data_IF_968192117159
#
_entry.id   IF_968192117159
#
_cell.length_a   1.000
_cell.length_b   1.000
_cell.length_c   1.000
_cell.angle_alpha   90.00
_cell.angle_beta   90.00
_cell.angle_gamma   90.00
#
_symmetry.space_group_name_H-M   'P 1'
#
loop_
_entity.id
_entity.type
_entity.pdbx_description
1 polymer ?
#
# COMPACT_ATOMS: atom_id res chain seq x y z
N UNK A 1 13.85 -9.06 19.49
CA UNK A 1 13.01 -8.97 21.01
C UNK A 1 13.52 -7.16 20.95
N UNK A 2 12.84 -6.05 20.14
CA UNK A 2 12.70 -4.83 20.71
C UNK A 2 11.49 -4.37 20.82
N UNK A 3 11.49 -3.39 21.73
CA UNK A 3 10.30 -2.78 22.14
C UNK A 3 9.36 -1.90 21.27
N UNK A 4 8.12 -2.58 20.54
CA UNK A 4 7.58 -1.64 20.04
C UNK A 4 6.52 -1.45 21.06
N UNK A 5 6.86 -0.10 21.58
CA UNK A 5 5.58 0.83 22.63
C UNK A 5 5.84 1.86 21.24
N UNK A 6 4.85 0.94 20.03
CA UNK A 6 3.92 2.38 19.93
C UNK A 6 3.27 3.30 20.94
N UNK A 7 3.59 4.65 20.74
CA UNK A 7 3.05 5.97 21.43
C UNK A 7 1.72 6.03 20.53
N UNK A 8 0.83 5.57 20.69
CA UNK A 8 -0.41 5.37 19.96
C UNK A 8 -1.12 6.36 20.95
N UNK A 9 -1.38 7.56 20.20
CA UNK A 9 -2.53 8.63 20.79
C UNK A 9 -1.95 9.87 21.88
N UNK A 10 -1.01 10.40 21.06
CA UNK A 10 -0.29 11.90 22.06
C UNK A 10 -1.33 12.41 22.55
N UNK A 11 -2.05 12.78 21.16
CA UNK A 11 -3.35 13.97 21.51
C UNK A 11 -4.74 13.62 21.92
N UNK A 12 -5.33 12.40 21.50
CA UNK A 12 -6.17 11.44 22.12
C UNK A 12 -5.98 11.46 23.98
N UNK A 13 -4.79 10.56 24.12
CA UNK A 13 -4.76 10.60 25.46
C UNK A 13 -4.23 12.33 26.24
N UNK A 14 -4.11 13.00 25.83
CA UNK A 14 -4.02 14.53 26.05
C UNK A 14 -5.50 15.06 26.35
N UNK A 15 -6.48 14.54 25.36
CA UNK A 15 -7.84 14.74 26.02
C UNK A 15 -8.24 13.71 27.15
N UNK A 16 -7.62 12.93 27.00
CA UNK A 16 -8.18 11.85 28.55
C UNK A 16 -7.70 12.79 29.88
N UNK A 17 -6.26 12.91 29.70
CA UNK A 17 -5.42 13.36 31.04
C UNK A 17 -6.19 14.62 31.27
N UNK A 18 -6.55 15.69 30.34
CA UNK A 18 -7.16 16.91 30.68
C UNK A 18 -8.82 16.76 31.58
N UNK A 19 -9.20 15.59 31.82
CA UNK A 19 -10.14 15.31 32.84
C UNK A 19 -10.41 15.35 34.19
N UNK A 20 -8.60 15.10 34.66
CA UNK A 20 -8.46 14.89 35.88
C UNK A 20 -7.81 15.84 36.78
N UNK A 21 -7.63 17.06 36.48
CA UNK A 21 -7.42 18.54 37.28
C UNK A 21 -8.35 19.65 37.28
N UNK A 22 -8.40 19.75 38.67
CA UNK A 22 -8.82 21.12 39.22
C UNK A 22 -8.43 21.95 38.98
N UNK A 23 -8.04 22.64 37.55
CA UNK A 23 -7.70 24.01 37.36
C UNK A 23 -8.09 24.95 35.85
N UNK A 24 -9.58 25.08 36.21
CA UNK A 24 -11.17 25.54 35.62
C UNK A 24 -10.87 27.39 34.88
N UNK A 25 -9.81 28.00 34.73
CA UNK A 25 -10.18 29.34 33.85
C UNK A 25 -9.39 29.19 32.82
N UNK A 26 -7.85 28.80 32.83
CA UNK A 26 -6.89 28.76 32.05
C UNK A 26 -6.81 27.56 31.15
N UNK A 27 -6.65 26.73 31.40
CA UNK A 27 -7.31 25.60 30.49
C UNK A 27 -8.04 25.41 29.04
N UNK A 28 -9.37 26.05 29.54
CA UNK A 28 -10.46 25.99 28.65
C UNK A 28 -10.23 26.73 27.21
N UNK A 29 -9.26 28.02 27.22
CA UNK A 29 -8.96 27.88 25.59
C UNK A 29 -7.96 27.20 24.94
N UNK A 30 -6.87 26.51 25.71
CA UNK A 30 -6.18 25.33 25.31
C UNK A 30 -6.99 24.08 24.65
N UNK A 31 -8.02 23.85 25.66
CA UNK A 31 -8.71 22.71 25.35
C UNK A 31 -9.67 22.91 23.97
N UNK A 32 -10.27 24.20 23.95
CA UNK A 32 -11.28 24.88 22.73
C UNK A 32 -10.12 24.78 21.65
N UNK A 33 -9.06 25.18 21.41
CA UNK A 33 -7.98 25.19 20.57
C UNK A 33 -7.64 23.89 20.19
N UNK A 34 -7.22 23.18 21.03
CA UNK A 34 -7.06 21.81 20.31
C UNK A 34 -8.35 21.11 19.62
N UNK A 35 -9.22 20.66 20.57
CA UNK A 35 -10.63 20.37 19.68
C UNK A 35 -10.54 21.32 18.44
N UNK A 36 -10.69 22.51 18.55
CA UNK A 36 -10.65 22.61 16.84
C UNK A 36 -10.13 22.22 15.86
N UNK A 37 -8.49 22.36 16.36
CA UNK A 37 -7.68 21.88 15.66
C UNK A 37 -7.82 20.58 15.31
N UNK A 38 -8.26 19.35 16.25
CA UNK A 38 -8.75 18.22 16.07
C UNK A 38 -9.99 17.62 14.58
N UNK A 39 -10.68 18.67 15.04
CA UNK A 39 -12.09 18.90 14.14
C UNK A 39 -11.40 19.53 12.90
N UNK A 40 -10.61 20.56 12.74
CA UNK A 40 -9.66 21.02 11.52
C UNK A 40 -8.88 19.63 10.52
N UNK A 41 -8.27 18.73 11.50
CA UNK A 41 -7.45 17.95 10.56
C UNK A 41 -8.13 17.13 10.20
N UNK A 42 -9.32 16.53 10.84
CA UNK A 42 -10.13 15.23 10.37
C UNK A 42 -11.22 15.57 9.68
N UNK A 43 -11.34 16.99 9.35
CA UNK A 43 -12.43 17.48 8.35
C UNK A 43 -11.77 17.87 6.98
N UNK A 44 -10.24 18.14 6.70
CA UNK A 44 -9.28 17.72 6.19
C UNK A 44 -9.07 16.88 5.38
N UNK A 45 -9.45 15.73 6.30
CA UNK A 45 -8.72 14.13 5.88
C UNK A 45 -10.54 13.74 5.08
N UNK A 46 -11.39 14.22 6.09
CA UNK A 46 -12.81 13.45 5.53
C UNK A 46 -12.88 14.02 3.98
N UNK A 47 -12.08 15.33 3.42
CA UNK A 47 -12.71 16.03 1.69
C UNK A 47 -12.02 15.08 1.50
N UNK A 48 -10.55 14.27 1.74
CA UNK A 48 -9.47 14.32 0.89
C UNK A 48 -9.79 12.56 0.86
N UNK A 49 -10.19 12.18 1.88
CA UNK A 49 -10.71 10.68 1.53
C UNK A 49 -11.96 10.50 0.17
N UNK A 50 -13.12 11.48 0.59
CA UNK A 50 -14.23 11.84 -0.62
C UNK A 50 -13.68 11.81 -1.92
N UNK A 51 -12.65 12.61 -2.02
CA UNK A 51 -12.02 12.74 -3.23
C UNK A 51 -11.45 11.71 -3.80
N UNK A 52 -10.73 10.90 -3.59
CA UNK A 52 -10.05 9.63 -3.74
C UNK A 52 -10.85 8.61 -3.72
N UNK A 53 -11.98 8.28 -3.16
CA UNK A 53 -12.56 7.05 -2.84
C UNK A 53 -13.48 7.14 -3.72
N UNK A 54 -14.23 8.06 -4.21
CA UNK A 54 -14.67 8.35 -5.55
C UNK A 54 -14.56 7.72 -7.02
N UNK A 55 -12.89 7.99 -7.00
CA UNK A 55 -12.44 7.96 -8.34
C UNK A 55 -11.82 6.38 -7.97
N UNK A 56 -11.83 6.05 -7.22
CA UNK A 56 -11.30 4.63 -6.54
C UNK A 56 -11.31 3.57 -7.46
N UNK A 57 -10.41 3.33 -8.43
CA UNK A 57 -10.72 1.67 -8.79
C UNK A 57 -12.02 1.47 -9.59
N UNK A 58 -12.71 2.64 -10.38
CA UNK A 58 -14.08 2.55 -10.87
C UNK A 58 -14.07 1.53 -12.51
N UNK A 59 -12.90 0.82 -12.78
CA UNK A 59 -12.67 0.35 -14.03
C UNK A 59 -13.04 -1.33 -13.24
N UNK A 60 -12.84 -1.58 -11.51
CA UNK A 60 -13.17 -3.02 -11.39
C UNK A 60 -14.24 -3.03 -11.45
N UNK A 61 -15.18 -3.78 -11.55
CA UNK A 61 -16.87 -4.72 -11.47
C UNK A 61 -16.31 -4.17 -9.92
N UNK A 62 -15.74 -4.57 -9.30
CA UNK A 62 -16.49 -4.82 -7.37
C UNK A 62 -16.96 -2.95 -7.18
N UNK A 63 -16.55 -1.68 -8.08
CA UNK A 63 -16.30 -0.52 -7.83
C UNK A 63 -17.37 0.62 -8.47
N UNK A 64 -17.58 -0.57 -9.81
CA UNK A 64 -18.95 -0.10 -10.70
C UNK A 64 -19.35 1.25 -10.75
N UNK A 65 -19.48 1.96 -11.75
CA UNK A 65 -20.80 3.29 -11.34
C UNK A 65 -22.10 2.73 -11.80
N UNK A 66 -22.15 1.88 -12.53
CA UNK A 66 -23.66 1.57 -13.15
C UNK A 66 -24.46 0.55 -12.33
N UNK A 67 -23.51 0.09 -11.19
CA UNK A 67 -24.52 -0.41 -10.41
C UNK A 67 -24.15 -0.14 -8.78
N UNK A 68 -25.30 -0.27 -7.55
CA UNK A 68 -26.14 0.27 -6.75
C UNK A 68 -24.47 -0.54 -5.79
N UNK A 69 -23.85 -2.12 -5.94
CA UNK A 69 -23.30 -2.73 -5.15
C UNK A 69 -21.37 -1.57 -4.82
N UNK A 70 -21.47 -1.28 -6.39
CA UNK A 70 -20.30 0.01 -6.38
C UNK A 70 -20.35 1.13 -5.63
N UNK A 71 -21.50 1.55 -5.32
CA UNK A 71 -21.47 2.51 -4.44
C UNK A 71 -21.25 2.44 -3.44
N UNK A 72 -22.19 0.79 -2.66
CA UNK A 72 -22.41 0.33 -1.19
C UNK A 72 -20.67 0.34 -0.87
N UNK A 73 -19.69 -0.14 -1.75
CA UNK A 73 -18.34 -0.98 -0.99
C UNK A 73 -17.70 0.10 -1.65
N UNK A 74 -17.90 1.58 -2.13
CA UNK A 74 -17.19 2.37 -1.92
C UNK A 74 -17.38 3.40 -0.84
N UNK A 75 -18.50 3.36 -0.59
CA UNK A 75 -18.60 4.10 0.80
C UNK A 75 -17.86 2.89 2.08
N UNK A 76 -17.95 1.46 2.30
CA UNK A 76 -17.42 0.83 2.81
C UNK A 76 -16.02 1.52 2.87
N UNK A 77 -14.92 1.46 1.40
CA UNK A 77 -13.91 2.02 1.55
C UNK A 77 -13.77 3.41 2.69
N UNK A 78 -14.85 4.34 2.03
CA UNK A 78 -14.84 5.64 2.84
C UNK A 78 -14.32 5.32 4.68
N UNK A 79 -15.24 4.65 4.74
CA UNK A 79 -15.53 4.13 6.55
C UNK A 79 -14.43 3.26 6.74
N UNK A 80 -13.89 2.36 6.50
CA UNK A 80 -12.75 1.97 6.51
C UNK A 80 -11.33 2.99 6.65
N UNK A 81 -11.23 3.72 5.86
CA UNK A 81 -10.13 4.91 5.83
C UNK A 81 -10.44 6.27 7.23
N UNK A 82 -11.82 6.63 7.04
CA UNK A 82 -11.85 7.29 7.86
C UNK A 82 -11.57 6.83 9.78
N UNK A 83 -11.49 5.65 9.92
CA UNK A 83 -11.49 4.72 10.93
C UNK A 83 -10.29 4.47 10.99
N UNK A 84 -9.53 4.36 10.31
CA UNK A 84 -8.32 4.88 10.04
C UNK A 84 -7.51 5.96 10.71
N UNK A 85 -7.86 7.00 9.97
CA UNK A 85 -7.25 8.30 10.24
C UNK A 85 -8.01 8.67 11.54
N UNK A 86 -8.95 8.35 12.13
CA UNK A 86 -9.51 8.96 13.17
C UNK A 86 -8.83 7.91 14.33
N UNK A 87 -8.09 6.85 14.54
CA UNK A 87 -6.67 6.32 14.70
C UNK A 87 -5.63 6.76 14.92
N UNK A 88 -5.40 7.06 13.43
CA UNK A 88 -4.17 7.77 13.36
C UNK A 88 -3.93 9.06 12.77
N UNK A 89 -4.47 9.85 13.61
CA UNK A 89 -4.64 11.34 13.20
C UNK A 89 -3.35 11.52 12.67
N UNK A 90 -2.36 11.84 13.45
CA UNK A 90 -1.21 12.34 13.79
C UNK A 90 -0.68 12.03 12.17
N UNK A 91 -0.64 10.75 11.83
CA UNK A 91 -0.31 10.48 10.04
C UNK A 91 -1.01 10.94 9.17
N UNK A 92 -2.38 11.47 9.31
CA UNK A 92 -3.20 12.27 8.34
C UNK A 92 -3.79 10.96 7.13
N UNK A 93 -4.72 11.43 6.56
CA UNK A 93 -4.91 10.66 5.55
C UNK A 93 -3.80 10.73 4.09
N UNK A 94 -3.11 9.94 3.51
CA UNK A 94 -2.24 10.92 2.13
C UNK A 94 -2.78 9.85 0.83
N UNK A 95 -3.08 10.23 -0.36
CA UNK A 95 -3.51 10.03 -1.41
C UNK A 95 -2.78 8.76 -1.55
N UNK A 96 -3.73 7.65 -1.94
CA UNK A 96 -3.31 6.31 -2.34
C UNK A 96 -2.96 5.29 -0.99
N UNK A 97 -3.75 5.69 -0.05
CA UNK A 97 -4.40 4.74 0.34
C UNK A 97 -5.49 4.09 0.33
N UNK A 98 -6.33 4.22 -0.56
CA UNK A 98 -7.41 4.21 -1.36
C UNK A 98 -6.88 2.61 -2.17
N UNK A 99 -5.84 3.07 -2.60
CA UNK A 99 -5.53 2.16 -3.36
C UNK A 99 -5.06 1.14 -2.60
N UNK A 100 -4.87 0.64 -1.61
CA UNK A 100 -4.35 -0.60 -0.94
C UNK A 100 -5.71 -1.15 0.12
N UNK A 101 -6.62 0.06 0.36
CA UNK A 101 -7.98 -0.80 0.59
C UNK A 101 -8.51 -1.21 -0.49
N UNK A 102 -9.12 -1.13 -1.49
CA UNK A 102 -9.65 -1.79 -2.34
C UNK A 102 -9.54 -2.97 -3.36
N UNK A 103 -8.32 -3.48 -3.02
CA UNK A 103 -7.93 -4.92 -3.35
C UNK A 103 -8.69 -5.82 -2.24
N UNK A 104 -7.80 -5.15 -1.25
CA UNK A 104 -8.04 -6.39 -0.25
C UNK A 104 -9.76 -6.37 0.55
N UNK A 105 -10.93 -5.19 0.09
CA UNK A 105 -12.29 -5.46 0.02
C UNK A 105 -12.82 -6.07 -0.61
N UNK A 106 -12.39 -6.40 -2.08
CA UNK A 106 -12.58 -7.11 -3.36
C UNK A 106 -12.18 -8.71 -2.78
N UNK A 107 -11.23 -8.66 -2.10
CA UNK A 107 -10.85 -10.03 -1.61
C UNK A 107 -11.51 -10.52 -1.15
N UNK A 108 -12.48 -9.81 0.42
CA UNK A 108 -12.96 -10.22 0.78
C UNK A 108 -14.43 -10.30 0.28
N UNK A 109 -14.68 -9.42 -0.24
CA UNK A 109 -16.21 -10.01 -1.30
C UNK A 109 -16.46 -10.94 -1.52
N UNK A 110 -15.11 -11.03 -2.43
CA UNK A 110 -14.95 -12.27 -3.42
C UNK A 110 -15.45 -13.61 -2.56
N UNK A 111 -14.42 -13.66 -1.05
CA UNK A 111 -14.54 -15.06 -0.76
C UNK A 111 -15.44 -15.50 0.68
N UNK A 112 -16.36 -14.25 0.70
CA UNK A 112 -17.21 -14.52 1.50
C UNK A 112 -18.73 -14.86 0.20
N UNK A 113 -18.33 -14.65 -1.05
CA UNK A 113 -19.61 -15.35 -2.23
C UNK A 113 -19.60 -16.91 -2.02
N UNK A 114 -20.30 -17.75 -1.36
CA UNK A 114 -20.32 -18.94 -2.00
C UNK A 114 -20.07 -19.54 -3.52
N UNK A 115 -19.30 -20.05 -3.75
CA UNK A 115 -18.54 -20.70 -4.62
C UNK A 115 -19.67 -21.60 -5.61
N UNK A 116 -21.07 -22.18 -4.46
CA UNK A 116 -21.60 -22.93 -5.65
C UNK A 116 -23.19 -22.37 -5.44
N UNK A 117 -23.58 -21.47 -6.51
CA UNK A 117 -25.07 -21.54 -6.82
C UNK A 117 -25.59 -22.76 -7.51
N UNK A 118 -25.83 -23.44 -6.52
CA UNK A 118 -26.73 -24.95 -6.89
C UNK A 118 -27.85 -24.15 -7.31
N UNK A 119 -28.56 -24.67 -8.02
CA UNK A 119 -29.60 -23.65 -8.94
C UNK A 119 -31.14 -24.53 -8.42
N UNK A 120 -30.98 -24.69 -7.17
CA UNK A 120 -32.74 -25.71 -7.00
C UNK A 120 -33.08 -25.29 -5.72
N UNK A 121 -32.37 -24.87 -4.79
CA UNK A 121 -33.57 -24.64 -3.41
C UNK A 121 -33.47 -22.84 -3.29
N UNK A 122 -33.97 -22.04 -4.08
CA UNK A 122 -34.71 -20.45 -3.51
C UNK A 122 -35.62 -20.86 -2.80
N UNK A 123 -35.15 -20.55 -1.39
CA UNK A 123 -36.62 -19.93 -0.63
C UNK A 123 -36.46 -20.01 0.89
N UNK A 124 -35.45 -19.87 1.73
CA UNK A 124 -35.02 -19.32 2.66
C UNK A 124 -33.56 -19.14 3.45
N UNK A 125 -33.58 -18.33 3.91
CA UNK A 125 -32.53 -17.73 4.43
C UNK A 125 -31.52 -16.70 3.52
N UNK A 126 -31.91 -15.44 3.38
CA UNK A 126 -30.93 -14.11 3.52
C UNK A 126 -31.93 -13.54 3.75
N UNK A 127 -31.93 -13.19 5.35
CA UNK A 127 -32.63 -12.22 5.40
C UNK A 127 -32.11 -10.97 5.49
N UNK A 128 -32.32 -9.59 5.36
CA UNK A 128 -32.16 -8.51 5.28
C UNK A 128 -31.00 -8.18 6.51
N UNK A 129 -31.18 -8.64 7.48
CA UNK A 129 -30.40 -8.58 8.88
C UNK A 129 -28.85 -9.57 8.42
N UNK A 130 -29.32 -10.92 8.13
CA UNK A 130 -27.97 -11.57 8.15
C UNK A 130 -26.95 -10.99 6.75
N UNK A 131 -27.61 -10.25 6.11
CA UNK A 131 -26.81 -9.64 4.87
C UNK A 131 -25.97 -8.44 5.40
N UNK A 132 -26.71 -7.53 6.18
CA UNK A 132 -25.58 -6.53 7.22
C UNK A 132 -24.49 -6.93 7.87
N UNK A 133 -25.16 -8.26 8.57
CA UNK A 133 -23.72 -9.08 9.53
C UNK A 133 -22.89 -9.07 8.54
N UNK A 134 -23.15 -9.90 7.43
CA UNK A 134 -22.00 -10.59 6.84
C UNK A 134 -21.21 -9.16 6.33
N UNK A 135 -21.78 -8.06 6.05
CA UNK A 135 -21.42 -7.16 5.38
C UNK A 135 -20.14 -6.32 6.03
N UNK A 136 -20.73 -5.91 7.27
CA UNK A 136 -20.28 -5.37 8.33
C UNK A 136 -19.04 -6.44 9.02
N UNK A 137 -18.80 -8.06 8.80
CA UNK A 137 -18.02 -8.55 9.10
C UNK A 137 -16.79 -8.43 7.94
N UNK A 138 -17.18 -8.14 6.90
CA UNK A 138 -16.30 -7.66 5.75
C UNK A 138 -15.65 -6.74 6.06
N UNK A 139 -15.83 -5.72 6.01
CA UNK A 139 -15.64 -3.93 6.64
C UNK A 139 -14.71 -3.85 7.50
N UNK A 140 -15.10 -4.96 9.02
CA UNK A 140 -14.14 -4.96 9.83
C UNK A 140 -12.92 -5.67 9.24
N UNK A 141 -12.88 -7.01 8.79
CA UNK A 141 -11.84 -7.94 8.69
C UNK A 141 -10.68 -7.29 7.34
N UNK A 142 -11.68 -6.47 6.74
CA UNK A 142 -11.12 -5.62 5.63
C UNK A 142 -9.95 -4.18 6.57
N UNK A 143 -11.07 -3.77 7.24
CA UNK A 143 -9.83 -2.67 8.28
C UNK A 143 -8.72 -3.31 8.86
N UNK A 144 -8.97 -4.47 9.39
CA UNK A 144 -8.36 -5.27 10.20
C UNK A 144 -6.89 -5.32 9.18
N UNK A 145 -6.96 -6.10 7.91
CA UNK A 145 -5.96 -6.54 6.81
C UNK A 145 -5.42 -4.68 6.78
N UNK A 146 -6.22 -3.82 6.29
CA UNK A 146 -5.66 -2.66 5.81
C UNK A 146 -4.73 -1.99 6.84
N UNK A 147 -5.12 -2.01 8.35
CA UNK A 147 -4.58 -1.53 8.90
C UNK A 147 -2.63 -1.99 9.51
N UNK A 148 -3.41 -3.92 9.42
CA UNK A 148 -1.94 -4.66 9.60
C UNK A 148 -0.91 -4.48 8.05
N UNK A 149 -1.18 -3.87 7.61
CA UNK A 149 -0.27 -3.85 6.15
C UNK A 149 0.20 -2.26 6.38
N UNK A 150 -0.72 -1.22 6.65
CA UNK A 150 -0.02 0.10 7.07
C UNK A 150 1.14 0.70 8.20
N UNK A 151 0.46 -0.28 9.22
CA UNK A 151 1.06 -0.18 10.62
C UNK A 151 3.02 -1.29 10.47
N UNK A 152 2.90 -2.16 9.71
CA UNK A 152 3.54 -3.29 9.59
C UNK A 152 4.58 -2.71 8.12
N UNK A 153 4.04 -2.34 6.88
CA UNK A 153 5.25 -1.95 5.89
C UNK A 153 4.78 -0.78 5.41
N UNK A 154 3.66 -0.32 5.06
CA UNK A 154 4.07 1.18 4.67
C UNK A 154 3.40 2.49 5.58
N UNK A 155 3.26 2.65 6.38
CA UNK A 155 3.13 3.69 7.74
C UNK A 155 4.26 5.07 7.18
N UNK A 156 5.81 4.26 6.85
CA UNK A 156 7.08 4.89 6.94
C UNK A 156 6.88 5.69 5.72
N UNK A 157 6.64 5.17 4.41
CA UNK A 157 6.11 5.67 3.28
C UNK A 157 5.34 6.87 3.07
N UNK A 158 4.15 6.65 3.84
CA UNK A 158 2.88 7.15 4.03
C UNK A 158 2.80 8.40 4.96
N UNK A 159 4.04 8.62 6.10
CA UNK A 159 3.98 9.59 6.82
C UNK A 159 4.79 10.93 6.38
N UNK A 160 4.17 12.35 6.17
CA UNK A 160 4.99 12.89 5.42
C UNK A 160 5.77 13.65 5.95
N UNK A 161 6.77 12.95 7.41
CA UNK A 161 7.84 13.63 7.89
C UNK A 161 9.12 12.79 7.65
N UNK A 162 8.81 11.04 7.29
CA UNK A 162 9.23 10.08 6.63
C UNK A 162 9.25 9.68 5.55
N UNK A 163 8.33 9.72 4.54
CA UNK A 163 8.49 8.86 3.61
C UNK A 163 9.01 9.39 2.54
N UNK A 164 9.61 10.60 2.29
CA UNK A 164 10.64 10.86 1.63
C UNK A 164 12.38 10.50 1.39
N UNK A 165 12.73 9.88 2.85
CA UNK A 165 13.78 9.65 3.43
C UNK A 165 13.63 8.24 3.06
N UNK A 166 12.61 7.53 3.57
CA UNK A 166 12.27 5.89 3.53
C UNK A 166 12.28 5.65 1.87
N UNK A 167 11.62 6.85 0.71
CA UNK A 167 11.67 6.26 -0.45
C UNK A 167 13.10 6.37 -1.20
N UNK A 168 13.64 7.97 -0.64
CA UNK A 168 15.11 8.04 -0.76
C UNK A 168 16.34 6.66 -0.64
N UNK A 169 16.06 5.71 0.37
CA UNK A 169 16.67 4.60 0.68
C UNK A 169 16.30 3.51 0.00
N UNK A 170 15.00 3.24 -0.61
CA UNK A 170 14.07 2.52 -1.44
C UNK A 170 15.56 2.41 -3.11
N UNK A 171 15.01 3.74 -3.43
CA UNK A 171 16.02 4.17 -4.70
C UNK A 171 17.89 3.74 -4.32
N UNK A 172 18.52 4.15 -3.16
CA UNK A 172 19.97 3.84 -2.86
C UNK A 172 19.86 2.54 -3.34
N UNK A 173 18.94 1.37 -2.82
CA UNK A 173 18.62 -0.13 -2.37
C UNK A 173 18.71 -0.34 -3.75
N UNK A 174 17.70 -0.33 -4.66
CA UNK A 174 17.99 -0.43 -6.08
C UNK A 174 18.95 -0.33 -6.54
N UNK A 175 19.75 0.66 -6.71
CA UNK A 175 20.72 1.28 -7.51
C UNK A 175 22.01 0.51 -7.24
N UNK A 176 22.09 -0.41 -5.95
CA UNK A 176 23.05 -1.06 -5.48
C UNK A 176 22.86 -2.08 -5.79
N UNK A 177 21.79 -2.51 -5.80
CA UNK A 177 21.45 -4.45 -6.55
C UNK A 177 21.14 -4.17 -8.02
N UNK A 178 21.22 -3.19 -8.61
CA UNK A 178 21.35 -2.94 -10.02
C UNK A 178 23.02 -3.32 -10.52
N UNK A 179 23.52 -1.87 -9.26
CA UNK A 179 24.77 -1.91 -9.48
C UNK A 179 25.89 -3.20 -9.83
N UNK A 180 25.26 -3.99 -8.57
CA UNK A 180 25.99 -5.64 -7.93
C UNK A 180 25.64 -6.39 -9.32
N UNK A 181 24.39 -6.75 -9.65
CA UNK A 181 24.05 -7.46 -10.43
C UNK A 181 23.97 -7.26 -12.09
N UNK A 182 24.15 -6.08 -12.17
CA UNK A 182 23.86 -5.65 -13.80
C UNK A 182 24.61 -4.46 -14.18
N UNK A 183 26.32 -4.09 -14.01
CA UNK A 183 26.61 -3.61 -14.36
C UNK A 183 26.36 -2.29 -15.80
N UNK A 184 26.13 -3.08 -16.68
CA UNK A 184 25.65 -2.53 -18.42
C UNK A 184 24.82 -1.90 -18.22
N UNK A 185 23.51 -2.18 -17.45
CA UNK A 185 22.34 -1.44 -17.09
C UNK A 185 22.31 -0.35 -16.27
N UNK A 186 23.25 0.00 -15.32
CA UNK A 186 23.93 0.90 -14.19
C UNK A 186 24.19 2.01 -15.38
N UNK A 187 25.28 1.53 -15.94
CA UNK A 187 25.93 2.05 -17.13
C UNK A 187 25.75 2.59 -17.91
N UNK A 188 24.13 2.10 -18.57
CA UNK A 188 23.31 2.87 -19.73
C UNK A 188 23.06 3.90 -18.87
N UNK A 189 22.08 3.59 -17.78
CA UNK A 189 21.30 4.51 -16.98
C UNK A 189 22.08 5.87 -16.82
N UNK A 190 23.36 5.77 -15.99
CA UNK A 190 24.42 6.38 -15.78
C UNK A 190 24.74 7.69 -16.47
N UNK A 191 24.68 7.13 -18.45
CA UNK A 191 25.10 8.15 -19.47
C UNK A 191 23.97 8.82 -19.54
N UNK A 192 22.81 9.35 -19.10
CA UNK A 192 21.92 10.49 -18.58
C UNK A 192 22.18 11.32 -17.59
N UNK A 193 22.32 12.75 -17.90
CA UNK A 193 22.54 14.00 -16.72
C UNK A 193 21.93 13.76 -15.88
N UNK A 194 21.05 13.33 -15.70
CA UNK A 194 19.94 13.66 -14.33
C UNK A 194 20.02 12.18 -13.54
N UNK A 195 20.73 11.15 -12.99
CA UNK A 195 20.46 10.28 -12.63
C UNK A 195 20.19 10.19 -11.12
N UNK A 196 19.49 11.32 -10.68
CA UNK A 196 19.41 12.00 -9.54
C UNK A 196 18.38 11.04 -8.29
N UNK A 197 17.63 10.73 -9.34
CA UNK A 197 16.87 9.55 -8.04
C UNK A 197 15.66 8.53 -9.21
N UNK A 198 15.54 7.51 -8.66
CA UNK A 198 14.97 6.19 -9.70
C UNK A 198 13.13 6.38 -9.64
N UNK A 199 13.21 7.66 -9.30
CA UNK A 199 11.55 8.30 -9.65
C UNK A 199 10.18 7.53 -10.18
N UNK A 200 10.92 6.81 -11.24
CA UNK A 200 9.94 5.79 -12.13
C UNK A 200 9.43 4.23 -11.38
N UNK A 201 10.40 4.14 -9.99
CA UNK A 201 9.74 3.24 -8.97
C UNK A 201 8.80 3.93 -7.92
N UNK A 202 8.75 5.11 -8.10
CA UNK A 202 8.27 6.09 -7.06
C UNK A 202 6.53 5.16 -6.63
N UNK A 203 6.03 5.45 -7.39
CA UNK A 203 4.58 4.75 -7.70
C UNK A 203 4.91 3.05 -7.06
N UNK A 204 5.35 2.31 -7.55
CA UNK A 204 6.03 1.02 -7.21
C UNK A 204 5.56 0.90 -5.74
N UNK A 205 6.82 1.43 -4.89
CA UNK A 205 6.81 1.66 -3.43
C UNK A 205 5.70 1.98 -2.59
N UNK A 206 5.57 3.42 -3.31
CA UNK A 206 4.45 4.31 -2.22
C UNK A 206 3.17 2.93 -2.56
N UNK A 207 2.42 2.69 -3.71
CA UNK A 207 0.76 1.95 -3.62
C UNK A 207 1.35 -0.03 -3.42
N UNK A 208 2.94 0.11 -3.27
CA UNK A 208 2.87 -1.55 -3.08
C UNK A 208 2.44 -2.18 -4.19
N UNK A 209 3.26 -1.91 -5.43
CA UNK A 209 3.03 -2.59 -6.34
C UNK A 209 1.47 -2.38 -7.10
N UNK A 210 0.44 -1.49 -6.61
CA UNK A 210 -1.12 -2.26 -6.94
C UNK A 210 -1.59 -1.35 -8.33
N UNK A 211 -0.51 -0.45 -8.56
CA UNK A 211 -0.89 -0.25 -9.96
C UNK A 211 -0.15 -0.84 -11.10
N UNK A 212 0.66 -1.37 -10.60
CA UNK A 212 0.84 -2.43 -11.82
C UNK A 212 0.70 -3.29 -12.34
N UNK A 213 -0.30 -4.40 -11.40
CA UNK A 213 -0.62 -5.38 -11.61
C UNK A 213 -2.67 -5.65 -11.13
N UNK A 214 -3.29 -6.31 -12.00
CA UNK A 214 -4.52 -6.26 -11.53
C UNK A 214 -4.58 -7.21 -10.21
N UNK A 215 -5.76 -7.28 -9.55
CA UNK A 215 -6.31 -7.82 -8.90
C UNK A 215 -5.71 -9.26 -8.01
N UNK A 216 -5.92 -9.74 -9.48
CA UNK A 216 -5.32 -11.78 -8.97
C UNK A 216 -4.21 -11.75 -8.91
N UNK A 217 -3.36 -10.73 -9.82
CA UNK A 217 -1.58 -10.69 -9.84
C UNK A 217 -1.25 -10.13 -8.65
N UNK A 218 -1.81 -8.93 -7.73
CA UNK A 218 -0.96 -8.21 -6.95
C UNK A 218 -1.41 -8.80 -5.58
N UNK A 219 -2.41 -9.96 -5.73
CA UNK A 219 -2.20 -10.70 -4.34
C UNK A 219 -1.60 -11.80 -4.07
N UNK A 220 -0.92 -11.90 -5.59
CA UNK A 220 0.63 -13.10 -5.13
C UNK A 220 1.59 -12.15 -5.43
N UNK A 221 1.69 -11.19 -5.41
CA UNK A 221 2.57 -10.39 -5.35
C UNK A 221 2.60 -9.72 -3.63
N UNK A 222 1.37 -9.46 -3.15
CA UNK A 222 1.55 -9.27 -1.30
C UNK A 222 1.44 -10.98 -0.68
N UNK A 223 1.25 -11.66 -1.10
CA UNK A 223 1.33 -12.53 -0.15
C UNK A 223 3.08 -13.14 -0.78
N UNK A 224 3.37 -13.08 -1.30
CA UNK A 224 4.86 -13.63 -1.35
C UNK A 224 5.79 -12.65 -0.76
N UNK A 225 5.77 -11.39 -1.15
CA UNK A 225 6.13 -9.98 -0.78
C UNK A 225 6.15 -10.26 1.29
N UNK A 226 5.27 -10.48 2.12
CA UNK A 226 4.46 -10.55 3.00
C UNK A 226 5.36 -11.89 4.04
N UNK A 227 4.92 -13.20 3.31
CA UNK A 227 6.21 -14.13 3.20
C UNK A 227 7.43 -14.24 3.13
N UNK A 228 7.89 -13.69 2.66
CA UNK A 228 9.59 -13.60 2.06
C UNK A 228 9.94 -12.46 3.15
N UNK A 229 9.47 -11.57 3.89
CA UNK A 229 9.70 -11.07 5.47
C UNK A 229 10.48 -11.78 6.18
N UNK A 230 9.66 -12.59 6.86
CA UNK A 230 10.47 -14.15 7.51
C UNK A 230 10.83 -14.83 7.36
N UNK A 231 11.12 -14.96 6.10
CA UNK A 231 12.17 -16.05 5.33
C UNK A 231 13.43 -15.76 4.71
N UNK A 232 13.37 -14.72 3.80
CA UNK A 232 14.03 -14.37 2.70
C UNK A 232 15.25 -12.96 2.91
N UNK A 233 14.06 -12.08 3.18
CA UNK A 233 14.65 -10.98 3.20
C UNK A 233 13.37 -9.93 3.90
N UNK A 234 14.26 -9.19 5.01
CA UNK A 234 13.09 -7.90 5.24
C UNK A 234 12.80 -7.00 4.43
N UNK A 235 12.81 -7.11 3.08
CA UNK A 235 12.32 -5.54 2.12
C UNK A 235 12.04 -6.59 0.70
N UNK A 236 11.55 -7.95 0.57
CA UNK A 236 11.62 -8.67 -0.55
C UNK A 236 11.06 -7.45 -1.66
N UNK A 237 10.47 -6.38 -1.50
CA UNK A 237 9.67 -5.39 -2.17
C UNK A 237 11.00 -4.58 -3.47
N UNK A 238 11.79 -4.47 -3.03
CA UNK A 238 13.32 -4.40 -3.85
C UNK A 238 13.37 -5.83 -4.99
N UNK A 239 13.39 -6.68 -4.43
CA UNK A 239 13.44 -7.59 -5.59
C UNK A 239 12.24 -7.88 -6.59
N UNK A 240 11.23 -7.43 -6.15
CA UNK A 240 10.18 -6.93 -7.19
C UNK A 240 10.32 -5.58 -8.20
N UNK A 241 10.95 -5.14 -7.55
CA UNK A 241 11.07 -3.84 -8.30
C UNK A 241 12.34 -4.06 -9.40
N UNK A 242 13.43 -5.08 -8.86
CA UNK A 242 14.28 -5.32 -9.64
C UNK A 242 14.33 -6.58 -11.04
N UNK A 243 13.08 -6.95 -10.57
CA UNK A 243 12.72 -7.65 -11.48
C UNK A 243 11.85 -7.39 -12.60
N UNK A 244 11.06 -6.26 -12.30
CA UNK A 244 10.37 -5.48 -13.11
C UNK A 244 11.42 -5.09 -13.68
N UNK A 245 12.39 -4.36 -13.91
CA UNK A 245 13.32 -3.40 -14.31
C UNK A 245 14.21 -4.76 -15.13
N UNK A 246 14.65 -5.97 -14.45
CA UNK A 246 15.59 -6.54 -15.42
C UNK A 246 14.65 -7.59 -17.00
N UNK A 247 13.09 -7.68 -16.07
CA UNK A 247 12.61 -8.50 -17.15
C UNK A 247 12.62 -7.63 -18.69
N UNK A 248 12.24 -6.25 -17.99
CA UNK A 248 12.30 -5.73 -19.65
C UNK A 248 13.56 -4.95 -20.30
N UNK A 249 14.84 -5.38 -19.19
CA UNK A 249 16.32 -4.97 -19.60
C UNK A 249 16.72 -4.75 -20.87
N UNK A 250 16.61 -5.61 -21.75
CA UNK A 250 16.91 -5.85 -23.24
C UNK A 250 16.03 -5.22 -24.23
N UNK A 251 14.91 -4.59 -23.54
CA UNK A 251 14.09 -3.45 -23.98
C UNK A 251 14.41 -2.27 -24.04
N UNK A 252 15.01 -1.72 -22.74
CA UNK A 252 15.49 -0.82 -22.31
C UNK A 252 16.56 -0.51 -23.18
N UNK A 253 17.91 -1.34 -23.28
CA UNK A 253 19.00 -1.05 -23.58
C UNK A 253 18.82 -1.08 -25.11
N UNK A 254 18.08 -2.00 -25.74
CA UNK A 254 17.91 -1.61 -26.98
C UNK A 254 17.61 -0.46 -27.70
N UNK A 255 16.32 0.35 -26.89
CA UNK A 255 16.28 1.27 -27.43
C UNK A 255 16.68 2.91 -27.00
N UNK A 256 17.76 2.20 -26.21
CA UNK A 256 18.56 3.43 -25.64
C UNK A 256 17.44 4.17 -24.39
N UNK A 257 16.38 3.80 -23.75
CA UNK A 257 15.35 4.20 -23.04
C UNK A 257 15.86 5.53 -21.91
N UNK A 258 16.04 6.53 -21.94
CA UNK A 258 16.22 7.40 -20.48
C UNK A 258 15.37 6.99 -19.58
N UNK A 259 15.56 7.89 -18.09
CA UNK A 259 14.49 7.38 -17.25
C UNK A 259 12.90 8.20 -17.43
N UNK A 260 12.59 8.87 -18.78
CA UNK A 260 11.28 9.61 -19.05
C UNK A 260 10.23 8.63 -19.37
N UNK A 261 11.44 8.53 -20.62
CA UNK A 261 11.43 7.04 -21.74
C UNK A 261 10.53 5.45 -20.73
N UNK A 262 11.83 5.24 -19.73
CA UNK A 262 11.37 3.98 -18.82
C UNK A 262 9.93 4.14 -17.98
N UNK A 263 9.67 5.91 -17.06
CA UNK A 263 8.41 5.74 -16.86
C UNK A 263 7.54 5.74 -17.54
N UNK A 264 7.67 6.67 -18.86
CA UNK A 264 6.18 6.39 -19.48
C UNK A 264 5.88 4.81 -20.12
N UNK A 265 7.08 3.75 -20.27
CA UNK A 265 6.88 2.73 -21.11
C UNK A 265 6.13 1.74 -19.76
N UNK A 266 6.72 1.60 -18.29
CA UNK A 266 6.11 1.51 -17.68
C UNK A 266 4.51 1.63 -17.28
N UNK A 267 4.15 3.10 -17.00
CA UNK A 267 3.11 3.44 -17.03
C UNK A 267 2.10 2.66 -18.11
N UNK A 268 2.76 2.54 -19.38
CA UNK A 268 2.08 2.27 -20.47
C UNK A 268 1.52 0.66 -20.32
N UNK A 269 2.73 -0.30 -19.79
CA UNK A 269 2.69 -1.36 -19.62
C UNK A 269 1.93 -1.90 -18.07
N UNK A 270 1.57 -0.82 -17.44
CA UNK A 270 0.98 -0.95 -16.06
C UNK A 270 -0.82 -2.20 -16.22
N UNK A 271 -0.57 -3.00 -15.29
CA UNK A 271 -1.40 -4.16 -15.36
C UNK A 271 -1.42 -5.04 -16.39
N UNK A 272 -0.50 -5.34 -16.91
CA UNK A 272 0.11 -6.51 -18.33
C UNK A 272 1.57 -7.06 -17.88
N UNK A 273 2.23 -7.00 -16.69
CA UNK A 273 3.38 -7.73 -16.16
C UNK A 273 2.49 -9.42 -16.16
N UNK A 274 3.22 -9.96 -16.41
CA UNK A 274 3.28 -11.90 -16.38
C UNK A 274 3.96 -11.89 -14.66
N UNK A 275 2.71 -12.05 -14.31
CA UNK A 275 3.09 -12.32 -12.39
C UNK A 275 4.00 -13.24 -12.04
N UNK A 276 3.62 -15.09 -12.86
CA UNK A 276 4.56 -15.84 -12.36
C UNK A 276 6.25 -15.59 -12.97
N UNK A 277 6.51 -14.66 -14.25
CA UNK A 277 7.33 -14.37 -14.60
C UNK A 277 8.43 -13.48 -13.78
N UNK A 278 7.65 -12.25 -13.12
CA UNK A 278 8.12 -11.01 -12.32
C UNK A 278 8.49 -12.00 -10.79
N UNK A 279 7.77 -12.39 -10.47
CA UNK A 279 8.10 -13.56 -9.19
C UNK A 279 9.07 -14.28 -9.35
N UNK A 280 9.31 -15.39 -10.20
CA UNK A 280 10.57 -16.10 -10.66
C UNK A 280 12.13 -15.45 -10.68
N UNK A 281 11.30 -14.23 -11.11
CA UNK A 281 12.52 -13.54 -11.24
C UNK A 281 13.13 -12.53 -10.16
N UNK A 282 12.58 -12.15 -9.56
CA UNK A 282 12.76 -11.77 -8.04
C UNK A 282 13.28 -12.82 -7.12
N UNK A 283 12.23 -14.13 -7.37
CA UNK A 283 13.12 -14.77 -6.29
C UNK A 283 14.59 -15.59 -6.93
N UNK A 284 14.86 -15.33 -8.37
CA UNK A 284 16.31 -15.71 -8.56
C UNK A 284 17.35 -14.72 -7.93
N UNK A 285 16.88 -13.44 -8.19
CA UNK A 285 18.16 -12.52 -7.72
C UNK A 285 17.48 -12.31 -5.92
N UNK A 286 16.98 -12.78 -5.21
CA UNK A 286 17.07 -13.20 -3.52
C UNK A 286 17.71 -13.67 -3.50
N UNK A 287 17.92 -15.04 -4.54
CA UNK A 287 19.00 -15.92 -3.87
C UNK A 287 20.43 -16.23 -4.61
N UNK A 288 20.66 -14.88 -5.51
CA UNK A 288 21.92 -14.65 -6.24
C UNK A 288 22.53 -13.82 -5.21
N UNK A 289 21.80 -12.56 -4.34
CA UNK A 289 22.02 -12.14 -3.20
C UNK A 289 22.71 -12.54 -2.05
N UNK A 290 21.77 -13.34 -1.64
CA UNK A 290 22.15 -14.60 -0.26
C UNK A 290 23.78 -14.96 -0.60
N UNK A 291 23.70 -16.00 -1.73
CA UNK A 291 24.77 -16.92 -2.47
C UNK A 291 25.98 -15.11 -1.82
N UNK A 292 26.21 -14.07 -2.32
CA UNK A 292 27.30 -13.30 -3.07
C UNK A 292 27.77 -13.07 -0.91
N UNK A 293 26.18 -13.11 -0.44
CA UNK A 293 26.72 -12.25 0.74
C UNK A 293 26.72 -13.67 1.47
N UNK A 294 27.26 -14.61 1.48
CA UNK A 294 27.25 -15.92 2.16
C UNK A 294 28.98 -16.31 2.05
N UNK A 295 28.91 -16.11 0.90
CA UNK A 295 30.07 -16.09 0.24
C UNK A 295 31.50 -14.86 0.78
N UNK A 296 31.09 -13.93 1.67
CA UNK A 296 31.85 -12.53 1.58
C UNK A 296 32.05 -12.97 3.31
N UNK A 297 31.12 -13.46 3.49
CA UNK A 297 31.25 -13.91 5.24
C UNK A 297 32.40 -14.94 5.20
N UNK A 298 32.94 -15.99 4.75
CA UNK A 298 33.74 -17.35 4.52
C UNK A 298 35.62 -16.76 4.24
N UNK A 299 35.43 -15.35 4.32
CA UNK A 299 36.77 -14.45 3.72
C UNK A 299 37.16 -13.96 5.02
#
# INVERSE_FOLDING_TARGET
>A
MEQNQTINTTLLSQMNNCQTTDNLTHNSSSLIECKENILKQFSHALDSVKKDVVRCDRNNCVYSKFDSHGDRNLAAIERILLTYVWEYLDDEYTQGMCDIVAPLLALKLEHSIPSSIDTNNQSSLITNENSIELFNEIEISTYILFKYLMENHLKKLFAKETATYYMDQKFDHIKSLIQILDPELIGHLQKFSDFTHFYFCYRWFLLYFKREFNYQDIFQIWEVILCAEHIISNDFSLFIALALIQYYRDVICSNHMELTDILKFFNERAEHHNVDDILNLARHFANTVQKLTSKTNDN
#
